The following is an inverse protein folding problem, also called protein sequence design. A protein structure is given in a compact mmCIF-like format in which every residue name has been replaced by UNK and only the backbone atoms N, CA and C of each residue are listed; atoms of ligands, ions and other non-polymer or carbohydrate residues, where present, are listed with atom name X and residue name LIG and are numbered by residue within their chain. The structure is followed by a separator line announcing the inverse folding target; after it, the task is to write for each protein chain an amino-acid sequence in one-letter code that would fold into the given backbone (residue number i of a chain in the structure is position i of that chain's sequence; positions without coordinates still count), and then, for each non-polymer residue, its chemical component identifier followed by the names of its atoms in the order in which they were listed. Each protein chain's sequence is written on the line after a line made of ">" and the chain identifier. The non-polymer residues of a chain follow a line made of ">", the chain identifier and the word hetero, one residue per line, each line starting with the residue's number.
data_IF_590176878032
#
_entry.id   IF_590176878032
#
_cell.length_a   1.000
_cell.length_b   1.000
_cell.length_c   1.000
_cell.angle_alpha   90.00
_cell.angle_beta   90.00
_cell.angle_gamma   90.00
#
_symmetry.space_group_name_H-M   'P 1'
#
loop_
_entity.id
_entity.type
_entity.pdbx_description
1 polymer ?
#
# COMPACT_ATOMS: atom_id res chain seq x y z
N UNK A 1 -38.59 -9.42 7.31
CA UNK A 1 -39.05 -8.27 8.10
C UNK A 1 -38.21 -7.09 6.52
N UNK A 2 -39.29 -6.12 6.60
CA UNK A 2 -38.72 -4.94 5.88
C UNK A 2 -37.56 -4.33 6.35
N UNK A 3 -36.11 -4.47 5.46
CA UNK A 3 -34.89 -3.41 6.52
C UNK A 3 -35.25 -1.85 6.34
N UNK A 4 -34.97 -1.41 7.29
CA UNK A 4 -35.54 0.38 8.05
C UNK A 4 -34.10 1.01 6.99
N UNK A 5 -34.62 2.10 6.58
CA UNK A 5 -34.01 3.09 6.17
C UNK A 5 -32.56 4.04 7.08
N UNK A 6 -31.62 3.87 6.67
CA UNK A 6 -30.85 4.62 7.49
C UNK A 6 -29.69 5.26 6.45
N UNK A 7 -28.98 6.29 7.35
CA UNK A 7 -27.96 7.41 6.37
C UNK A 7 -26.66 6.22 6.28
N UNK A 8 -25.95 6.72 5.37
CA UNK A 8 -25.00 5.94 4.77
C UNK A 8 -23.95 7.17 4.88
N UNK A 9 -22.71 7.15 5.35
CA UNK A 9 -21.42 7.62 5.38
C UNK A 9 -19.98 6.86 5.11
N UNK A 10 -19.10 7.89 5.14
CA UNK A 10 -17.44 7.48 5.31
C UNK A 10 -16.83 8.01 6.36
N UNK A 11 -15.92 7.81 7.23
CA UNK A 11 -15.37 8.58 7.95
C UNK A 11 -13.83 8.02 8.15
N UNK A 12 -12.52 8.67 8.16
CA UNK A 12 -11.54 8.70 8.43
C UNK A 12 -11.56 8.09 10.04
N UNK A 13 -10.90 7.10 10.14
CA UNK A 13 -10.78 6.29 11.71
C UNK A 13 -9.20 5.66 11.71
N UNK A 14 -8.81 5.32 13.16
CA UNK A 14 -7.64 4.69 13.08
C UNK A 14 -7.54 3.45 13.94
N UNK A 15 -6.69 2.61 14.07
CA UNK A 15 -6.76 1.63 15.03
C UNK A 15 -5.35 2.18 15.33
N UNK A 16 -5.07 2.34 16.81
CA UNK A 16 -3.86 2.61 17.92
C UNK A 16 -2.85 1.35 17.54
N UNK A 17 -1.82 1.77 17.01
CA UNK A 17 -0.54 0.42 17.20
C UNK A 17 -0.12 0.76 19.40
N UNK A 18 0.73 -0.16 19.21
CA UNK A 18 1.13 -1.11 20.51
C UNK A 18 2.03 -1.73 20.75
N UNK A 19 2.48 -1.88 22.02
CA UNK A 19 3.23 -2.98 22.62
C UNK A 19 2.13 -4.15 22.73
N UNK A 20 2.64 -5.64 22.39
CA UNK A 20 1.06 -6.58 22.39
C UNK A 20 2.09 -7.16 24.05
N UNK A 21 1.25 -7.95 24.24
CA UNK A 21 1.18 -8.48 25.59
C UNK A 21 2.02 -9.70 25.42
N UNK A 22 2.57 -10.31 24.62
CA UNK A 22 3.46 -11.06 23.84
C UNK A 22 4.43 -10.73 23.71
N UNK A 23 5.23 -9.23 23.54
CA UNK A 23 5.90 -8.81 23.18
C UNK A 23 5.98 -8.03 21.60
N UNK A 24 5.51 -8.83 20.78
CA UNK A 24 4.68 -8.22 19.95
C UNK A 24 4.85 -6.81 19.43
N UNK A 25 4.72 -6.04 18.41
CA UNK A 25 4.07 -4.66 18.53
C UNK A 25 2.75 -4.49 17.75
N UNK A 26 2.04 -4.05 17.68
CA UNK A 26 0.68 -4.05 17.09
C UNK A 26 0.74 -2.53 16.09
N UNK A 27 0.99 -2.57 14.73
CA UNK A 27 1.33 -1.40 13.90
C UNK A 27 -0.12 -0.61 13.86
N UNK A 28 0.35 0.30 13.63
CA UNK A 28 -0.96 1.53 13.80
C UNK A 28 -1.42 1.35 12.45
N UNK A 29 -2.85 1.30 11.86
CA UNK A 29 -3.52 1.23 11.18
C UNK A 29 -4.58 2.51 11.03
N UNK A 30 -4.20 3.70 9.50
CA UNK A 30 -5.54 4.15 9.50
C UNK A 30 -6.37 3.65 7.92
N UNK A 31 -7.56 3.63 7.92
CA UNK A 31 -8.42 3.42 7.36
C UNK A 31 -9.55 4.11 7.10
N UNK A 32 -10.83 3.98 6.33
CA UNK A 32 -12.17 4.74 6.67
C UNK A 32 -12.86 3.95 7.12
N UNK A 33 -14.15 3.80 8.20
CA UNK A 33 -14.85 3.54 8.53
C UNK A 33 -16.20 4.15 7.73
N UNK A 34 -17.51 2.95 7.80
CA UNK A 34 -18.55 2.73 7.34
C UNK A 34 -19.40 3.72 8.58
N UNK A 35 -19.87 4.84 8.31
CA UNK A 35 -21.33 5.50 9.39
C UNK A 35 -22.38 5.02 8.91
N UNK A 36 -22.89 4.93 9.52
CA UNK A 36 -24.14 4.12 9.95
C UNK A 36 -25.47 4.74 10.82
N UNK A 37 -26.24 6.04 10.50
CA UNK A 37 -27.29 6.29 11.26
C UNK A 37 -26.30 7.23 11.88
N UNK A 38 -24.79 8.31 11.29
CA UNK A 38 -23.70 8.83 12.50
C UNK A 38 -23.28 8.13 13.36
N UNK A 39 -22.96 7.07 13.42
CA UNK A 39 -22.23 6.06 14.12
C UNK A 39 -21.41 5.37 13.88
N UNK A 40 -20.23 5.34 13.90
CA UNK A 40 -19.09 4.33 12.89
C UNK A 40 -19.95 2.82 13.16
N UNK A 41 -19.72 2.02 12.30
CA UNK A 41 -20.47 1.07 12.38
C UNK A 41 -19.47 -0.23 13.28
N UNK A 42 -18.33 0.39 13.53
CA UNK A 42 -16.88 -1.07 13.75
C UNK A 42 -17.48 -0.37 15.42
N UNK A 43 -17.99 0.71 16.09
CA UNK A 43 -18.82 0.70 17.61
C UNK A 43 -19.81 -0.10 17.35
N UNK A 44 -20.55 0.33 16.67
CA UNK A 44 -21.73 -0.17 16.56
C UNK A 44 -22.02 -2.10 16.99
N UNK A 45 -20.71 -2.42 16.32
CA UNK A 45 -20.37 -4.19 16.26
C UNK A 45 -19.21 -4.12 17.45
N UNK A 46 -19.20 -3.35 18.71
CA UNK A 46 -18.41 -4.14 19.86
C UNK A 46 -17.27 -3.37 19.68
N UNK A 47 -16.76 -2.84 18.47
CA UNK A 47 -15.76 -2.77 18.67
C UNK A 47 -14.44 -3.77 18.42
N UNK A 48 -14.32 -4.87 17.42
CA UNK A 48 -13.82 -5.60 17.02
C UNK A 48 -12.53 -4.93 16.14
N UNK A 49 -10.98 -5.87 17.10
CA UNK A 49 -9.87 -5.28 16.52
C UNK A 49 -9.80 -5.76 15.45
N UNK A 50 -9.94 -5.04 14.54
CA UNK A 50 -10.19 -5.30 12.62
C UNK A 50 -10.34 -3.71 11.96
N UNK A 51 -9.75 -3.68 10.70
CA UNK A 51 -10.19 -2.72 10.12
C UNK A 51 -10.88 -2.88 8.87
N UNK A 52 -11.63 -1.88 8.01
CA UNK A 52 -12.17 -1.83 6.32
C UNK A 52 -11.30 -1.85 5.88
N UNK A 53 -11.45 -2.80 4.93
CA UNK A 53 -10.54 -2.62 3.52
C UNK A 53 -10.31 -1.47 3.01
N UNK A 54 -11.15 -0.45 3.11
CA UNK A 54 -11.24 1.18 2.25
C UNK A 54 -10.03 1.72 3.09
N UNK A 55 -9.16 2.19 1.81
CA UNK A 55 -8.18 3.28 2.51
C UNK A 55 -7.10 2.55 3.49
N UNK A 56 -7.16 0.84 3.94
CA UNK A 56 -6.41 0.46 4.55
C UNK A 56 -4.98 0.15 3.67
N UNK A 57 -4.13 0.17 4.41
CA UNK A 57 -2.74 -0.14 4.09
C UNK A 57 -2.22 -1.80 4.53
N UNK A 58 -3.03 -2.51 5.21
CA UNK A 58 -3.64 -4.08 5.35
C UNK A 58 -3.52 -4.51 3.89
N UNK A 59 -2.67 -5.12 2.91
CA UNK A 59 -2.85 -6.26 2.09
C UNK A 59 -3.99 -7.42 2.05
N UNK A 60 -4.36 -7.69 1.13
CA UNK A 60 -4.31 -7.98 -0.21
C UNK A 60 -5.06 -6.99 -0.83
N UNK A 61 -5.54 -5.49 -0.50
CA UNK A 61 -6.59 -4.39 -0.83
C UNK A 61 -6.10 -3.87 -1.96
N UNK A 62 -6.73 -4.44 -3.51
CA UNK A 62 -6.72 -3.16 -4.57
C UNK A 62 -8.22 -2.38 -3.65
N UNK A 63 -7.98 -1.21 -3.51
CA UNK A 63 -8.76 -0.36 -2.93
C UNK A 63 -9.83 0.01 -4.14
N UNK A 64 -9.54 -0.25 -5.22
CA UNK A 64 -10.74 0.20 -6.25
C UNK A 64 -11.57 -1.30 -6.38
N UNK A 65 -11.01 -2.16 -6.29
CA UNK A 65 -11.88 -3.43 -6.03
C UNK A 65 -12.57 -3.75 -5.64
N UNK A 66 -12.40 -3.00 -4.06
CA UNK A 66 -13.22 -3.23 -2.63
C UNK A 66 -14.16 -2.23 -2.83
N UNK A 67 -14.24 -0.89 -3.35
CA UNK A 67 -15.33 -0.25 -3.67
C UNK A 67 -16.19 -0.67 -4.64
N UNK A 68 -15.80 -1.17 -5.91
CA UNK A 68 -16.43 -1.64 -6.58
C UNK A 68 -17.26 -2.73 -6.16
N UNK A 69 -16.34 -3.65 -5.58
CA UNK A 69 -17.35 -4.60 -5.03
C UNK A 69 -18.60 -3.81 -3.82
N UNK A 70 -18.11 -2.88 -2.80
CA UNK A 70 -19.70 -3.06 -2.22
C UNK A 70 -20.28 -2.16 -3.26
N UNK A 71 -20.19 -1.51 -4.37
CA UNK A 71 -21.38 -1.22 -4.92
C UNK A 71 -21.55 -2.16 -5.92
N UNK A 72 -21.66 -3.10 -5.91
CA UNK A 72 -22.29 -4.25 -6.09
C UNK A 72 -21.64 -4.48 -7.93
N UNK A 73 -20.76 -3.71 -8.61
CA UNK A 73 -20.06 -3.41 -9.87
C UNK A 73 -19.55 -5.11 -9.96
N UNK A 74 -18.80 -5.82 -8.82
CA UNK A 74 -18.38 -7.11 -9.16
C UNK A 74 -19.17 -8.41 -8.40
N UNK A 75 -19.11 -9.56 -8.70
CA UNK A 75 -19.36 -10.42 -7.72
C UNK A 75 -19.16 -10.44 -6.19
N UNK A 76 -19.95 -10.22 -5.59
CA UNK A 76 -19.29 -10.68 -4.15
C UNK A 76 -18.05 -12.25 -3.91
N UNK A 77 -17.34 -11.56 -3.25
CA UNK A 77 -16.14 -11.97 -2.63
C UNK A 77 -16.13 -13.34 -2.00
N UNK A 78 -17.66 -13.72 -1.32
CA UNK A 78 -17.82 -14.91 0.11
C UNK A 78 -18.96 -15.51 -0.87
N UNK A 79 -19.44 -16.74 -0.37
CA UNK A 79 -20.60 -17.20 -0.52
C UNK A 79 -21.89 -16.25 -0.24
N UNK A 80 -22.89 -17.04 -0.89
CA UNK A 80 -24.49 -16.65 -0.31
C UNK A 80 -24.06 -14.75 -0.72
N UNK A 81 -23.58 -13.60 -1.46
CA UNK A 81 -23.40 -12.53 -1.42
C UNK A 81 -22.83 -11.71 -0.40
N UNK A 82 -22.39 -12.44 0.06
CA UNK A 82 -21.52 -12.04 1.07
C UNK A 82 -19.96 -11.50 0.89
N UNK A 83 -19.81 -10.17 1.64
CA UNK A 83 -18.63 -9.27 1.13
C UNK A 83 -18.17 -8.82 2.70
N UNK A 84 -16.41 -8.75 2.75
CA UNK A 84 -15.89 -8.09 4.05
C UNK A 84 -16.04 -6.73 4.34
N UNK A 85 -16.88 -6.56 5.51
CA UNK A 85 -16.39 -5.06 5.75
C UNK A 85 -15.23 -4.48 6.34
N UNK A 86 -14.63 -5.57 7.80
CA UNK A 86 -13.86 -5.38 8.43
C UNK A 86 -12.93 -6.31 8.42
N UNK A 87 -11.73 -6.49 8.23
CA UNK A 87 -10.64 -7.90 8.75
C UNK A 87 -9.88 -8.03 9.66
N UNK A 88 -8.69 -8.64 9.93
CA UNK A 88 -7.61 -8.31 10.42
C UNK A 88 -6.95 -7.52 10.00
N UNK A 89 -6.19 -6.52 11.09
CA UNK A 89 -5.66 -5.56 11.07
C UNK A 89 -3.91 -5.69 10.31
N UNK A 90 -3.76 -6.57 10.55
CA UNK A 90 -2.33 -7.83 10.55
C UNK A 90 -2.19 -7.96 8.94
N UNK A 91 -3.49 -8.56 8.52
CA UNK A 91 -3.24 -9.51 7.47
C UNK A 91 -4.24 -10.09 6.42
N UNK A 92 -5.64 -9.44 6.97
CA UNK A 92 -7.05 -9.16 6.05
C UNK A 92 -7.51 -11.46 5.70
N UNK A 93 -6.33 -11.86 6.57
CA UNK A 93 -6.95 -13.61 6.14
C UNK A 93 -8.25 -13.33 6.99
N UNK A 94 -9.00 -14.43 6.17
CA UNK A 94 -10.55 -14.50 6.69
C UNK A 94 -10.63 -15.83 7.74
N UNK A 95 -9.51 -16.42 7.98
CA UNK A 95 -9.12 -17.34 8.55
C UNK A 95 -8.68 -17.17 10.32
N UNK A 96 -8.19 -15.32 9.85
CA UNK A 96 -8.20 -14.78 11.43
C UNK A 96 -9.08 -14.04 11.99
N UNK A 97 -10.68 -14.07 11.01
CA UNK A 97 -11.54 -13.50 11.46
C UNK A 97 -12.07 -11.92 10.43
N UNK A 98 -13.09 -11.96 9.98
CA UNK A 98 -13.79 -10.58 9.52
C UNK A 98 -14.95 -10.44 9.64
N UNK A 99 -15.23 -9.03 9.89
CA UNK A 99 -17.09 -8.84 10.16
C UNK A 99 -17.11 -8.94 8.61
N UNK A 100 -18.44 -9.58 8.34
CA UNK A 100 -18.86 -9.87 6.61
C UNK A 100 -20.78 -9.66 6.88
N UNK A 101 -21.20 -9.24 5.79
CA UNK A 101 -22.40 -9.09 5.88
C UNK A 101 -23.00 -9.21 4.70
N UNK A 102 -23.98 -9.46 4.07
CA UNK A 102 -25.15 -10.04 2.90
C UNK A 102 -24.90 -8.60 2.07
N UNK A 103 -24.51 -7.73 0.97
CA UNK A 103 -24.97 -7.06 0.05
C UNK A 103 -26.08 -7.32 -0.83
N UNK A 104 -26.90 -6.53 -1.28
CA UNK A 104 -27.78 -6.97 -2.00
C UNK A 104 -28.93 -5.48 -2.48
N UNK A 105 -29.26 -5.51 -3.48
CA UNK A 105 -29.62 -4.41 -4.34
C UNK A 105 -31.34 -4.95 -3.64
N UNK A 106 -32.15 -3.37 -3.57
CA UNK A 106 -33.51 -3.41 -3.44
C UNK A 106 -34.09 -2.45 -4.28
N UNK A 107 -34.61 -2.82 -5.29
CA UNK A 107 -34.42 -1.92 -6.51
C UNK A 107 -33.37 -0.85 -6.80
N UNK A 108 -33.26 0.63 -6.88
CA UNK A 108 -32.43 1.36 -6.63
C UNK A 108 -31.58 1.61 -4.98
N UNK A 109 -32.08 0.96 -4.06
CA UNK A 109 -31.61 0.88 -2.73
C UNK A 109 -30.41 0.15 -2.46
N UNK A 110 -29.87 -0.09 -1.61
CA UNK A 110 -28.43 -1.12 -1.41
C UNK A 110 -29.28 -1.49 0.74
N UNK A 111 -28.93 -2.60 0.64
CA UNK A 111 -29.88 -3.70 2.04
C UNK A 111 -28.28 -4.30 2.28
N UNK A 112 -28.08 -4.17 3.25
CA UNK A 112 -26.75 -4.93 4.23
C UNK A 112 -27.67 -5.47 5.25
N UNK A 113 -27.73 -6.81 5.59
CA UNK A 113 -28.16 -7.63 6.57
C UNK A 113 -27.03 -8.96 6.42
N UNK A 114 -27.78 -9.27 7.87
CA UNK A 114 -26.96 -11.21 8.35
C UNK A 114 -25.32 -10.40 8.53
N UNK A 115 -24.93 -9.38 9.72
CA UNK A 115 -23.93 -9.35 9.97
C UNK A 115 -23.70 -10.40 10.66
N UNK A 116 -22.09 -11.07 10.30
CA UNK A 116 -21.64 -11.90 11.49
C UNK A 116 -20.24 -11.74 11.68
N UNK A 117 -19.56 -12.65 12.15
CA UNK A 117 -17.79 -12.90 12.41
C UNK A 117 -17.65 -14.12 12.10
N UNK A 118 -16.84 -13.97 10.57
CA UNK A 118 -16.81 -15.48 9.32
C UNK A 118 -15.09 -15.62 9.62
N UNK A 119 -14.89 -16.90 10.18
CA UNK A 119 -13.25 -17.33 9.99
C UNK A 119 -12.79 -17.98 8.93
N UNK A 120 -14.06 -18.65 8.05
CA UNK A 120 -14.16 -20.09 7.33
C UNK A 120 -15.19 -19.49 6.09
N UNK A 121 -15.21 -20.40 4.98
CA UNK A 121 -15.90 -20.07 3.76
C UNK A 121 -17.37 -19.76 3.94
N UNK A 122 -18.07 -20.47 5.39
CA UNK A 122 -19.39 -20.42 5.25
C UNK A 122 -19.68 -19.57 6.75
N UNK A 123 -20.72 -18.42 6.66
CA UNK A 123 -20.96 -17.67 8.22
C UNK A 123 -21.75 -18.57 8.51
N UNK A 124 -21.13 -18.83 9.83
CA UNK A 124 -22.34 -19.15 11.11
C UNK A 124 -22.73 -17.92 11.82
N UNK A 125 -24.06 -17.55 11.36
CA UNK A 125 -25.31 -16.51 11.72
C UNK A 125 -25.77 -17.08 13.29
N UNK A 126 -26.05 -18.45 13.46
CA UNK A 126 -26.38 -18.77 15.04
C UNK A 126 -25.90 -18.15 16.22
N UNK A 127 -24.44 -18.95 15.78
CA UNK A 127 -23.14 -18.57 16.43
C UNK A 127 -22.39 -17.50 16.26
N UNK A 128 -22.09 -16.50 15.74
CA UNK A 128 -21.57 -15.14 15.18
C UNK A 128 -22.32 -14.41 14.37
N UNK A 129 -23.58 -14.46 14.69
CA UNK A 129 -24.08 -13.50 14.19
C UNK A 129 -24.25 -12.11 15.04
N UNK A 130 -24.55 -10.94 14.20
CA UNK A 130 -24.46 -10.04 14.96
C UNK A 130 -25.97 -9.96 15.21
N UNK A 131 -27.03 -9.87 15.70
CA UNK A 131 -28.75 -10.17 15.71
C UNK A 131 -29.11 -8.82 16.25
N UNK A 132 -28.16 -8.06 16.91
CA UNK A 132 -28.39 -6.68 16.87
C UNK A 132 -28.54 -5.50 16.16
N UNK A 133 -27.89 -5.83 14.90
CA UNK A 133 -27.35 -5.19 13.69
C UNK A 133 -27.96 -5.13 12.52
N UNK A 134 -28.61 -4.24 11.73
CA UNK A 134 -29.45 -4.22 10.71
C UNK A 134 -30.63 -4.92 11.05
N UNK A 135 -31.25 -5.22 9.69
CA UNK A 135 -30.83 -4.87 8.21
C UNK A 135 -30.82 -3.46 8.10
N UNK A 136 -30.08 -3.08 7.17
CA UNK A 136 -30.14 -1.55 7.30
C UNK A 136 -30.43 -1.64 5.28
N UNK A 137 -31.36 -0.61 4.96
CA UNK A 137 -31.83 -0.08 4.18
C UNK A 137 -31.09 1.47 3.46
N UNK A 138 -30.21 1.62 3.07
CA UNK A 138 -29.72 2.91 2.11
C UNK A 138 -30.21 3.08 0.90
N UNK A 139 -30.42 4.98 1.06
CA UNK A 139 -30.64 4.86 -0.23
C UNK A 139 -29.77 5.14 -1.81
N UNK A 140 -29.92 4.50 -2.82
CA UNK A 140 -29.12 4.71 -3.59
C UNK A 140 -28.30 5.35 -4.12
N UNK A 141 -28.36 6.82 -4.43
CA UNK A 141 -28.13 7.62 -4.92
C UNK A 141 -26.99 8.09 -3.43
N UNK A 142 -27.45 7.91 -2.29
CA UNK A 142 -26.36 8.66 -1.39
C UNK A 142 -25.67 7.65 -1.02
N UNK A 143 -25.43 6.18 -1.09
CA UNK A 143 -24.63 5.25 -1.04
C UNK A 143 -23.72 5.25 -2.38
N UNK A 144 -23.88 5.28 -3.39
CA UNK A 144 -23.05 5.34 -4.73
C UNK A 144 -22.03 6.69 -4.32
N UNK A 145 -22.70 7.84 -4.58
CA UNK A 145 -21.89 9.26 -3.86
C UNK A 145 -21.25 9.02 -2.84
N UNK A 146 -21.29 8.70 -1.36
CA UNK A 146 -20.43 7.90 -0.54
C UNK A 146 -19.41 7.40 -0.78
N UNK A 147 -19.03 5.96 -1.74
CA UNK A 147 -18.85 5.25 -2.26
C UNK A 147 -17.68 5.96 -3.21
N UNK A 148 -18.46 6.47 -3.93
CA UNK A 148 -17.61 7.29 -5.63
C UNK A 148 -16.88 7.91 -5.09
N UNK A 149 -16.69 8.66 -4.42
CA UNK A 149 -15.89 10.04 -4.06
C UNK A 149 -14.84 9.43 -3.25
N UNK A 150 -14.57 7.74 -3.06
CA UNK A 150 -13.22 7.32 -2.55
C UNK A 150 -12.83 6.80 -4.60
N UNK A 151 -13.22 6.87 -4.91
CA UNK A 151 -12.75 6.62 -6.71
C UNK A 151 -12.69 8.15 -7.18
N UNK A 152 -13.21 8.90 -6.94
CA UNK A 152 -13.21 10.30 -7.37
C UNK A 152 -11.98 11.17 -6.45
N UNK A 153 -11.54 10.47 -5.22
CA UNK A 153 -10.42 11.46 -4.31
C UNK A 153 -9.45 11.66 -5.21
N UNK A 154 -8.43 12.68 -4.81
CA UNK A 154 -7.25 13.53 -5.91
C UNK A 154 -7.12 11.51 -6.08
N UNK A 155 -7.01 11.53 -7.27
CA UNK A 155 -5.92 10.55 -8.26
C UNK A 155 -4.81 11.15 -7.88
N UNK A 156 -3.78 10.35 -7.61
CA UNK A 156 -2.53 10.83 -7.29
C UNK A 156 -2.14 11.33 -8.99
N UNK A 157 -1.49 12.45 -9.08
CA UNK A 157 -1.21 13.14 -10.50
C UNK A 157 -0.77 11.86 -11.34
N UNK A 158 -1.02 11.52 -12.43
CA UNK A 158 -0.64 10.54 -13.21
C UNK A 158 0.46 10.80 -13.55
N UNK A 159 0.96 9.60 -12.90
CA UNK A 159 2.55 9.06 -13.09
C UNK A 159 3.34 9.41 -10.87
N UNK A 160 2.14 8.98 -10.41
CA UNK A 160 2.63 8.70 -9.21
C UNK A 160 1.97 7.27 -8.41
N UNK A 161 1.42 6.60 -8.83
CA UNK A 161 0.43 5.46 -7.91
C UNK A 161 1.35 4.54 -8.69
N UNK A 162 1.77 3.49 -7.36
CA UNK A 162 2.46 2.33 -7.97
C UNK A 162 2.05 0.70 -7.53
N UNK A 163 1.90 0.02 -8.26
CA UNK A 163 1.44 -1.47 -7.61
C UNK A 163 2.79 -2.37 -7.25
N UNK A 164 2.52 -2.30 -5.75
CA UNK A 164 3.34 -3.68 -5.03
C UNK A 164 2.48 -5.09 -5.35
N UNK A 165 3.22 -6.07 -5.63
CA UNK A 165 3.08 -7.54 -5.80
C UNK A 165 4.21 -8.16 -5.17
N UNK A 166 3.67 -9.40 -4.48
CA UNK A 166 4.28 -10.59 -3.68
C UNK A 166 4.04 -11.02 -2.56
N UNK A 167 4.24 -12.09 -2.21
CA UNK A 167 3.57 -12.72 -1.06
C UNK A 167 4.18 -12.20 0.53
N UNK A 168 4.92 -11.74 0.49
CA UNK A 168 5.85 -10.98 1.38
C UNK A 168 4.83 -9.57 1.97
N UNK A 169 3.46 -9.41 2.70
CA UNK A 169 2.77 -8.50 3.13
C UNK A 169 3.60 -7.58 3.99
N UNK A 170 4.13 -8.02 5.10
CA UNK A 170 4.63 -7.08 6.20
C UNK A 170 5.74 -6.22 5.62
N UNK A 171 6.35 -6.91 4.44
CA UNK A 171 7.41 -5.78 3.96
C UNK A 171 6.43 -4.58 3.01
N UNK A 172 5.33 -5.39 2.04
CA UNK A 172 4.88 -4.23 1.08
C UNK A 172 4.24 -3.56 1.78
N UNK A 173 3.38 -4.24 3.25
CA UNK A 173 2.80 -2.49 4.10
C UNK A 173 3.50 -1.88 4.29
N UNK A 174 4.50 -2.15 5.00
CA UNK A 174 5.58 -0.50 5.48
C UNK A 174 6.13 -0.10 4.10
N UNK A 175 6.45 -0.47 3.03
CA UNK A 175 7.02 0.11 1.88
C UNK A 175 5.56 1.33 1.34
N UNK A 176 4.56 0.57 1.45
CA UNK A 176 3.33 1.37 0.78
C UNK A 176 2.75 2.49 1.96
N UNK A 177 3.06 2.33 2.74
CA UNK A 177 2.67 3.36 4.29
C UNK A 177 4.25 4.62 4.09
N UNK A 178 5.31 3.55 3.96
CA UNK A 178 6.47 4.57 3.57
C UNK A 178 6.24 5.76 2.41
N UNK A 179 6.06 4.92 0.79
CA UNK A 179 5.68 5.93 -0.06
C UNK A 179 4.58 6.69 -0.20
N UNK A 180 3.39 6.38 0.84
CA UNK A 180 2.20 7.15 1.03
C UNK A 180 2.90 8.49 1.56
N UNK A 181 3.55 8.82 2.51
CA UNK A 181 4.06 9.62 3.33
C UNK A 181 5.35 10.50 2.43
N UNK A 182 5.48 9.87 1.19
CA UNK A 182 6.06 10.48 0.33
C UNK A 182 4.83 11.27 -0.95
N UNK A 183 4.01 11.00 -0.30
CA UNK A 183 2.74 10.83 -1.52
C UNK A 183 2.75 10.76 -3.14
N UNK A 184 3.16 9.22 -2.82
CA UNK A 184 3.18 8.49 -3.86
C UNK A 184 2.13 7.17 -3.49
N UNK A 185 1.17 7.46 -4.44
CA UNK A 185 0.15 5.74 -4.07
C UNK A 185 0.72 4.70 -4.04
N UNK A 186 0.54 4.05 -3.24
CA UNK A 186 0.84 2.74 -3.42
C UNK A 186 -0.25 1.44 -2.95
N UNK A 187 -0.82 0.80 -3.54
CA UNK A 187 -1.55 -0.24 -3.59
C UNK A 187 -0.94 -1.39 -3.84
N UNK A 188 -1.58 -2.63 -3.23
CA UNK A 188 -0.55 -4.16 -2.89
C UNK A 188 -1.69 -4.79 -3.12
N UNK A 189 -1.25 -6.18 -3.96
CA UNK A 189 -1.60 -7.15 -4.56
C UNK A 189 -1.03 -8.14 -4.75
N UNK A 190 -1.58 -10.02 -4.60
CA UNK A 190 -0.87 -11.05 -4.49
C UNK A 190 -0.45 -11.19 -6.09
N UNK A 191 -1.23 -10.55 -6.44
CA UNK A 191 -1.14 -11.24 -8.27
C UNK A 191 -1.73 -10.04 -9.03
N UNK A 192 -1.89 -9.91 -10.42
CA UNK A 192 -2.30 -9.13 -11.32
C UNK A 192 -3.77 -9.88 -11.99
N UNK A 193 -4.06 -11.13 -11.57
CA UNK A 193 -5.11 -12.11 -12.20
C UNK A 193 -6.47 -11.17 -12.08
N UNK A 194 -6.88 -10.93 -13.45
CA UNK A 194 -8.39 -10.36 -12.90
C UNK A 194 -8.39 -9.03 -12.79
N UNK A 195 -7.38 -7.77 -13.01
CA UNK A 195 -6.92 -6.90 -13.18
C UNK A 195 -7.19 -6.19 -13.77
N UNK A 196 -8.75 -5.12 -14.20
CA UNK A 196 -8.41 -4.68 -15.30
C UNK A 196 -7.22 -3.98 -16.45
N UNK A 197 -7.22 -3.90 -17.50
CA UNK A 197 -6.42 -3.00 -18.23
C UNK A 197 -6.46 -1.95 -17.75
N UNK A 198 -7.72 -0.91 -17.74
CA UNK A 198 -7.86 0.37 -17.03
C UNK A 198 -6.94 0.35 -16.09
N UNK A 199 -7.32 -0.23 -14.90
CA UNK A 199 -6.68 -0.19 -13.56
C UNK A 199 -5.06 -0.39 -13.56
N UNK A 200 -4.53 -0.91 -14.97
CA UNK A 200 -3.26 -0.84 -14.77
C UNK A 200 -2.38 0.03 -15.53
N UNK A 201 -3.06 1.16 -16.24
CA UNK A 201 -2.86 1.87 -16.73
C UNK A 201 -2.88 3.22 -15.77
N UNK A 202 -3.21 3.20 -14.79
CA UNK A 202 -3.14 3.81 -13.39
C UNK A 202 -1.87 4.24 -12.87
N UNK A 203 -0.90 3.17 -13.09
CA UNK A 203 0.24 2.57 -11.96
C UNK A 203 1.31 3.10 -12.83
N UNK A 204 1.93 3.77 -12.79
CA UNK A 204 3.62 4.89 -12.92
C UNK A 204 4.85 3.81 -12.90
N UNK A 205 4.77 3.04 -11.62
CA UNK A 205 5.99 2.15 -11.45
C UNK A 205 5.26 0.98 -11.15
N UNK A 206 5.95 -0.73 -11.05
CA UNK A 206 5.50 -1.33 -10.00
C UNK A 206 6.82 -2.56 -9.42
N UNK A 207 6.30 -2.10 -7.78
CA UNK A 207 7.59 -2.86 -7.06
C UNK A 207 7.35 -4.69 -7.09
N UNK A 208 8.28 -5.54 -7.22
CA UNK A 208 8.00 -6.95 -7.40
C UNK A 208 8.93 -7.24 -5.59
N UNK A 209 7.84 -7.81 -5.26
CA UNK A 209 8.45 -8.26 -3.86
C UNK A 209 9.59 -9.21 -4.33
N UNK A 210 10.72 -9.39 -2.64
CA UNK A 210 11.37 -10.50 -2.95
C UNK A 210 11.03 -12.19 -3.45
N UNK A 211 10.09 -12.58 -2.70
CA UNK A 211 9.72 -13.76 -2.92
C UNK A 211 8.73 -14.16 -4.20
N UNK A 212 8.65 -12.88 -5.20
CA UNK A 212 7.92 -13.46 -6.50
C UNK A 212 8.22 -13.76 -7.45
N UNK A 213 8.21 -15.18 -7.99
CA UNK A 213 8.56 -16.21 -8.39
C UNK A 213 8.93 -15.48 -9.75
N UNK A 214 10.26 -16.49 -10.74
CA UNK A 214 9.99 -16.00 -11.58
C UNK A 214 8.99 -15.82 -12.95
N UNK A 215 8.21 -17.45 -12.98
CA UNK A 215 6.66 -17.41 -13.46
C UNK A 215 6.06 -16.23 -12.98
N UNK A 216 5.90 -15.64 -12.38
CA UNK A 216 4.86 -14.91 -11.46
C UNK A 216 5.56 -13.68 -12.08
N UNK A 217 6.40 -13.15 -12.06
CA UNK A 217 7.27 -12.00 -12.83
C UNK A 217 7.02 -11.56 -14.14
N UNK A 218 7.19 -12.76 -14.89
CA UNK A 218 6.55 -12.90 -16.01
C UNK A 218 5.17 -12.82 -16.41
N UNK A 219 4.45 -13.24 -15.95
CA UNK A 219 3.18 -12.99 -16.09
C UNK A 219 2.59 -11.90 -15.58
N UNK A 220 3.14 -10.83 -14.83
CA UNK A 220 2.90 -9.65 -14.34
C UNK A 220 3.33 -8.76 -15.51
N UNK A 221 4.97 -8.63 -15.39
CA UNK A 221 4.53 -7.87 -16.91
C UNK A 221 4.20 -8.13 -18.51
N UNK A 222 3.68 -9.25 -18.52
CA UNK A 222 2.79 -9.67 -19.85
C UNK A 222 1.52 -9.01 -19.29
N UNK A 223 1.15 -8.86 -18.24
CA UNK A 223 -0.32 -8.06 -17.94
C UNK A 223 -0.30 -6.66 -17.86
N UNK A 224 0.75 -6.09 -18.02
CA UNK A 224 0.99 -4.79 -17.77
C UNK A 224 1.00 -4.34 -19.85
N UNK A 225 2.09 -5.60 -20.31
CA UNK A 225 2.24 -5.33 -22.13
C UNK A 225 0.82 -4.91 -22.67
N UNK A 226 -0.06 -6.01 -22.26
CA UNK A 226 -1.59 -6.55 -22.52
C UNK A 226 -2.16 -5.07 -22.45
N UNK A 227 -2.14 -4.73 -21.26
CA UNK A 227 -2.13 -3.21 -21.17
C UNK A 227 -2.09 -2.05 -21.89
N UNK A 228 -1.21 -2.18 -23.02
CA UNK A 228 -0.03 -0.82 -23.49
C UNK A 228 0.67 -0.40 -21.97
N UNK A 229 1.00 -0.48 -21.04
CA UNK A 229 1.49 0.21 -19.95
C UNK A 229 3.12 -0.10 -19.71
N UNK A 230 3.85 1.04 -19.91
CA UNK A 230 5.33 1.13 -19.87
C UNK A 230 5.19 1.50 -18.66
N UNK A 231 5.72 0.71 -17.65
CA UNK A 231 5.98 1.17 -16.26
C UNK A 231 7.31 0.46 -16.11
N UNK A 232 8.33 1.21 -15.57
CA UNK A 232 9.31 0.12 -14.67
C UNK A 232 8.89 -0.96 -13.31
N UNK A 233 9.80 -1.36 -13.71
CA UNK A 233 9.89 -2.85 -12.82
C UNK A 233 10.68 -2.47 -11.88
N UNK A 234 10.66 -2.35 -10.36
CA UNK A 234 11.50 -2.19 -9.31
C UNK A 234 11.63 -3.34 -8.13
N UNK A 235 12.98 -4.32 -7.96
CA UNK A 235 12.90 -4.73 -7.22
C UNK A 235 13.25 -5.23 -5.59
N UNK A 236 11.97 -5.33 -5.24
CA UNK A 236 11.72 -5.31 -3.72
C UNK A 236 13.10 -5.99 -2.91
N UNK A 237 14.35 -5.76 -3.40
CA UNK A 237 15.45 -6.81 -2.60
C UNK A 237 16.42 -5.19 -3.01
N UNK A 238 17.59 -5.30 -1.32
CA UNK A 238 17.26 -5.97 -0.39
C UNK A 238 16.02 -5.27 0.57
N UNK A 239 16.08 -5.98 1.05
CA UNK A 239 14.10 -6.02 1.90
C UNK A 239 14.15 -4.14 3.24
N UNK A 240 14.81 -3.41 2.20
CA UNK A 240 15.22 -2.20 3.35
C UNK A 240 14.22 -0.93 2.62
N UNK A 241 13.45 -0.48 3.80
CA UNK A 241 12.10 0.36 3.13
C UNK A 241 12.81 1.55 2.98
N UNK A 242 13.67 2.35 2.78
CA UNK A 242 14.13 3.51 3.03
C UNK A 242 15.01 3.41 1.29
N UNK A 243 15.59 2.45 0.65
CA UNK A 243 16.05 1.95 -0.15
C UNK A 243 15.26 1.77 -1.57
N UNK A 244 14.14 1.09 -1.10
CA UNK A 244 12.94 0.74 -2.01
C UNK A 244 12.31 2.15 -2.29
N UNK A 245 12.36 3.05 -1.56
CA UNK A 245 11.06 4.15 -1.58
C UNK A 245 12.29 4.78 -2.18
N UNK A 246 13.64 4.92 -2.08
CA UNK A 246 14.56 5.96 -2.97
C UNK A 246 14.68 4.89 -4.76
N UNK A 247 14.56 3.69 -4.76
CA UNK A 247 14.34 3.44 -6.15
C UNK A 247 13.12 3.33 -6.73
N UNK A 248 12.28 3.56 -5.69
CA UNK A 248 10.77 4.17 -6.56
C UNK A 248 10.41 5.04 -7.35
N UNK A 249 11.34 5.90 -6.13
CA UNK A 249 10.93 7.66 -6.40
C UNK A 249 12.13 7.63 -7.62
N UNK A 250 13.17 7.08 -7.91
CA UNK A 250 13.95 7.07 -9.14
C UNK A 250 13.33 6.60 -10.05
N UNK A 251 12.64 5.24 -10.57
CA UNK A 251 12.11 5.01 -11.34
C UNK A 251 11.00 5.70 -11.69
N UNK A 252 10.21 6.80 -10.92
CA UNK A 252 9.09 7.75 -10.88
C UNK A 252 9.65 9.44 -11.71
N UNK A 253 10.81 9.20 -11.56
CA UNK A 253 11.21 10.43 -12.18
C UNK A 253 11.90 10.26 -13.88
N UNK A 254 10.86 11.17 -13.94
CA UNK A 254 10.40 11.82 -15.43
C UNK A 254 11.28 12.25 -16.36
N UNK A 255 12.00 13.41 -15.32
CA UNK A 255 13.09 14.69 -15.73
C UNK A 255 13.91 14.11 -16.69
N UNK A 256 14.32 14.73 -17.63
CA UNK A 256 15.00 14.83 -18.65
C UNK A 256 16.54 14.77 -18.37
N UNK A 257 17.44 13.95 -18.87
CA UNK A 257 19.09 14.20 -17.88
C UNK A 257 19.39 15.59 -17.68
N UNK A 258 18.99 16.38 -18.70
CA UNK A 258 19.77 17.86 -18.84
C UNK A 258 19.17 18.43 -17.34
N UNK A 259 18.09 17.96 -17.03
CA UNK A 259 17.61 18.90 -16.12
C UNK A 259 17.60 17.65 -14.31
N UNK A 260 18.09 16.80 -14.53
CA UNK A 260 18.44 16.35 -13.29
C UNK A 260 19.91 16.94 -12.80
N UNK A 261 19.87 17.06 -11.00
CA UNK A 261 20.79 17.76 -10.20
C UNK A 261 21.53 16.85 -10.13
N UNK A 262 21.22 15.53 -9.78
CA UNK A 262 22.27 14.38 -9.62
C UNK A 262 22.25 13.73 -10.88
N UNK A 263 23.49 13.14 -11.27
CA UNK A 263 23.67 12.50 -12.45
C UNK A 263 24.28 10.88 -12.26
N UNK A 264 25.15 10.98 -11.34
CA UNK A 264 25.54 9.54 -11.30
C UNK A 264 26.08 9.56 -9.66
N UNK A 265 25.73 8.48 -8.98
CA UNK A 265 26.13 7.80 -7.98
C UNK A 265 26.81 6.67 -8.18
N UNK A 266 27.59 7.09 -7.25
CA UNK A 266 28.74 5.00 -7.49
C UNK A 266 29.82 5.20 -6.16
N UNK A 267 29.74 3.98 -6.05
CA UNK A 267 30.55 3.28 -4.37
C UNK A 267 31.17 2.24 -4.51
N UNK A 268 32.94 2.21 -4.32
CA UNK A 268 33.55 1.34 -4.17
C UNK A 268 34.95 1.64 -3.77
N UNK A 269 35.46 1.04 -3.27
CA UNK A 269 36.97 0.97 -2.38
C UNK A 269 36.71 2.34 -1.37
N UNK A 270 35.98 2.32 -0.60
CA UNK A 270 35.53 2.47 0.64
C UNK A 270 35.08 4.04 0.36
N UNK A 271 34.53 4.46 -0.64
CA UNK A 271 34.73 5.73 -1.59
C UNK A 271 33.31 6.39 -2.47
N UNK A 272 32.25 7.18 -1.97
CA UNK A 272 31.14 6.90 -2.57
C UNK A 272 31.83 8.37 -3.51
N UNK A 273 31.06 8.06 -5.11
CA UNK A 273 31.39 9.41 -5.62
C UNK A 273 29.96 10.11 -6.55
N UNK A 274 29.62 11.28 -5.54
CA UNK A 274 28.06 12.00 -6.65
C UNK A 274 28.63 12.78 -7.47
N UNK A 275 28.10 12.46 -8.71
CA UNK A 275 27.97 13.56 -9.48
C UNK A 275 26.90 14.60 -9.53
N UNK A 276 27.02 15.79 -9.33
CA UNK A 276 26.14 16.91 -9.74
C UNK A 276 26.47 17.90 -10.68
N UNK A 277 25.01 18.21 -11.17
CA UNK A 277 25.04 18.86 -12.46
C UNK A 277 24.66 19.96 -12.70
N UNK A 278 24.43 20.64 -11.30
CA UNK A 278 23.92 22.26 -10.70
C UNK A 278 24.13 22.31 -9.42
N UNK A 279 24.59 23.44 -8.79
CA UNK A 279 24.79 23.72 -7.74
C UNK A 279 23.36 23.28 -6.64
N UNK A 280 23.33 22.32 -5.69
CA UNK A 280 22.52 21.94 -4.86
C UNK A 280 23.00 21.49 -3.44
N UNK A 281 21.67 21.08 -2.93
CA UNK A 281 21.90 20.68 -0.82
C UNK A 281 21.67 18.94 -1.31
N UNK A 282 22.66 18.59 -1.30
CA UNK A 282 22.82 16.80 -1.12
C UNK A 282 22.96 16.37 -0.26
N UNK A 283 22.08 15.54 0.40
CA UNK A 283 22.25 14.25 1.46
C UNK A 283 22.94 13.05 1.02
N UNK A 284 23.64 12.62 1.59
CA UNK A 284 24.34 11.26 1.28
C UNK A 284 23.92 9.98 2.73
N UNK A 285 22.85 8.73 2.59
CA UNK A 285 22.31 8.10 3.50
C UNK A 285 23.12 6.36 3.31
N UNK A 286 23.41 6.37 4.20
CA UNK A 286 23.87 4.31 3.74
C UNK A 286 23.03 3.65 4.56
N UNK A 287 22.42 2.50 3.59
CA UNK A 287 21.54 1.79 4.29
C UNK A 287 22.21 0.42 4.66
N UNK A 288 22.00 -0.12 5.51
CA UNK A 288 22.06 -1.57 5.54
C UNK A 288 21.41 -2.75 6.46
N UNK A 289 21.43 -3.95 6.55
CA UNK A 289 20.81 -4.85 7.35
C UNK A 289 21.93 -5.34 8.05
N UNK A 290 21.68 -5.36 9.27
CA UNK A 290 22.70 -5.71 10.29
C UNK A 290 22.93 -7.31 10.48
N UNK A 291 23.64 -7.94 11.85
CA UNK A 291 23.13 -9.85 11.53
C UNK A 291 21.99 -10.06 11.90
N UNK A 292 20.82 -9.53 12.39
CA UNK A 292 19.79 -9.79 12.84
C UNK A 292 18.78 -9.50 11.76
N UNK A 293 19.23 -8.85 10.39
CA UNK A 293 18.72 -8.43 9.50
C UNK A 293 17.65 -7.56 10.19
N UNK A 294 18.23 -6.66 10.28
CA UNK A 294 17.21 -4.90 11.45
C UNK A 294 18.11 -3.67 10.52
N UNK A 295 17.33 -3.18 10.02
CA UNK A 295 18.11 -1.88 8.91
C UNK A 295 18.76 -1.00 9.97
N UNK A 296 19.92 -0.52 9.53
CA UNK A 296 20.44 0.41 9.88
C UNK A 296 20.80 1.74 8.99
N UNK A 297 20.78 2.59 9.42
CA UNK A 297 20.79 3.80 8.62
C UNK A 297 22.03 4.61 9.35
N UNK A 298 23.01 5.50 8.81
CA UNK A 298 23.86 6.16 8.88
C UNK A 298 24.23 7.55 7.87
N UNK A 299 24.16 8.73 8.50
CA UNK A 299 24.19 9.66 7.54
C UNK A 299 25.72 9.94 7.07
N UNK A 300 25.99 10.62 5.97
CA UNK A 300 27.62 10.17 5.84
C UNK A 300 27.38 11.95 4.77
N UNK A 301 26.47 12.57 4.55
CA UNK A 301 27.12 13.83 3.93
C UNK A 301 25.51 14.52 3.91
N UNK A 302 26.07 15.96 4.32
CA UNK A 302 24.40 16.67 4.29
C UNK A 302 24.89 17.90 4.12
N UNK A 303 25.19 19.08 2.84
CA UNK A 303 25.88 20.16 2.35
C UNK A 303 25.11 20.26 0.95
N UNK A 304 26.02 21.99 0.77
CA UNK A 304 25.68 21.68 -0.53
C UNK A 304 27.08 21.83 -1.68
N UNK A 305 26.66 20.52 -2.72
CA UNK A 305 27.90 20.44 -3.38
C UNK A 305 27.58 21.78 -4.81
N UNK A 306 28.78 22.42 -5.45
CA UNK A 306 28.91 22.60 -6.72
C UNK A 306 28.85 21.56 -7.92
N UNK A 307 28.64 22.28 -9.27
CA UNK A 307 28.72 21.08 -10.34
C UNK A 307 29.61 20.65 -10.67
N UNK A 308 29.74 18.83 -10.78
CA UNK A 308 31.24 18.30 -10.83
C UNK A 308 30.91 17.02 -10.56
N UNK A 309 32.13 15.99 -9.70
CA UNK A 309 31.91 15.01 -9.15
C UNK A 309 33.01 15.26 -7.80
N UNK A 310 31.75 14.97 -7.25
CA UNK A 310 32.74 14.88 -5.41
C UNK A 310 32.94 13.88 -4.77
N UNK A 311 33.90 13.58 -4.34
CA UNK A 311 34.25 12.24 -3.21
C UNK A 311 34.00 11.95 -1.86
N UNK A 312 33.41 11.31 -1.59
CA UNK A 312 32.67 11.53 -0.15
C UNK A 312 33.66 10.02 0.30
N UNK A 313 34.40 10.11 1.63
CA UNK A 313 34.84 8.59 2.29
C UNK A 313 33.82 8.18 2.96
N UNK A 314 33.77 7.00 2.63
CA UNK A 314 33.02 5.88 3.60
C UNK A 314 33.59 5.22 4.70
N UNK A 315 33.17 5.27 5.89
CA UNK A 315 33.75 4.77 6.81
C UNK A 315 34.02 3.25 6.93
N UNK A 316 34.70 2.92 7.87
CA UNK A 316 35.03 0.83 7.76
C UNK A 316 33.23 0.29 7.70
N UNK A 317 32.11 0.89 7.75
CA UNK A 317 30.81 0.66 8.38
C UNK A 317 30.01 0.83 6.81
N UNK A 318 29.84 1.98 6.37
CA UNK A 318 29.71 1.93 5.30
C UNK A 318 30.06 1.42 4.12
N UNK A 319 31.94 1.21 3.93
CA UNK A 319 32.13 0.03 3.00
C UNK A 319 31.92 -0.81 3.09
N UNK A 320 30.80 -1.65 3.62
CA UNK A 320 30.94 -2.84 3.40
C UNK A 320 29.48 -3.31 2.42
N UNK A 321 30.37 -5.12 1.81
CA UNK A 321 29.00 -5.38 1.28
C UNK A 321 28.09 -5.41 1.09
N UNK A 322 26.53 -5.45 0.57
CA UNK A 322 25.73 -5.17 1.11
C UNK A 322 24.77 -3.51 2.11
N UNK A 323 26.09 -2.82 1.85
CA UNK A 323 25.55 -1.58 1.77
C UNK A 323 24.66 -0.85 0.82
N UNK A 324 23.96 0.33 1.32
CA UNK A 324 23.13 1.04 -0.09
C UNK A 324 23.31 2.67 -0.19
N UNK A 325 23.98 2.80 -0.46
CA UNK A 325 23.99 4.53 -0.47
C UNK A 325 22.40 4.89 -1.18
N UNK A 326 22.03 5.98 -0.59
CA UNK A 326 21.00 7.07 -1.12
C UNK A 326 21.04 8.50 -0.97
N UNK A 327 21.50 8.77 -2.27
CA UNK A 327 21.59 10.27 -2.77
C UNK A 327 20.47 11.23 -2.47
N UNK A 328 20.26 12.58 -2.20
CA UNK A 328 19.44 13.25 -2.70
C UNK A 328 19.40 14.56 -2.28
N UNK A 329 18.74 15.27 -3.68
CA UNK A 329 18.55 16.63 -4.01
C UNK A 329 17.49 16.97 -4.00
N UNK A 330 16.84 18.20 -4.55
CA UNK A 330 15.61 18.26 -4.40
C UNK A 330 15.06 18.14 -5.93
N UNK A 331 14.47 17.19 -5.99
CA UNK A 331 13.97 16.88 -7.09
C UNK A 331 14.88 15.69 -7.87
N UNK A 332 15.82 15.02 -7.44
CA UNK A 332 16.71 14.02 -7.70
C UNK A 332 16.87 12.81 -6.73
N UNK A 333 16.75 11.59 -7.04
CA UNK A 333 17.11 10.56 -6.12
C UNK A 333 18.25 9.61 -6.54
N UNK A 334 19.22 9.11 -6.23
CA UNK A 334 20.06 7.97 -7.00
C UNK A 334 20.43 7.51 -5.95
N UNK A 335 20.28 5.89 -5.98
CA UNK A 335 20.73 4.76 -5.17
C UNK A 335 21.78 3.72 -5.96
N UNK A 336 22.79 3.31 -5.03
CA UNK A 336 23.84 2.76 -5.88
C UNK A 336 24.24 1.81 -4.42
N UNK A 337 24.21 0.32 -4.55
CA UNK A 337 25.10 -0.56 -4.20
C UNK A 337 26.54 -0.35 -3.83
N UNK A 338 27.30 -0.38 -2.36
CA UNK A 338 28.60 -0.35 -2.09
C UNK A 338 29.38 -1.69 -3.00
N UNK A 339 30.33 -1.75 -3.65
CA UNK A 339 31.22 -2.51 -4.32
C UNK A 339 32.24 -2.75 -3.60
N UNK A 340 33.13 -3.79 -3.73
CA UNK A 340 34.68 -3.72 -3.44
C UNK A 340 35.18 -3.63 -4.61
#
# INVERSE_FOLDING_TARGET
>A
MSAAYATFGLAPATRAGGPRTDGGHEARRDFVDFVVDGSPLLFQLSGPDAVSPLASDVPPAIFTAQVRGLLLESGAPLPGGRHILYGCPECEDLACGAVTAVIERDGDDYVWRDFAWQTGEIADLERNGYHGIGPFRFPGPAYRQALGALLDGPVPPPGRRVLLIGARVALLAKLAAALRAHGIGADITGDTEGVPAEELRGYAAVVLGPATGQAERAAVRQAFERAAVAAPFVDAAPPIVPVLVARVEHALDRSPLPARRLTRLTAADGTAVVEVAASCRVTLTAHRLDRLSRPRTQDLYDGVLEPGGHRIPLDGKAARDGTYLVARAAGSVLVAAVTR
#
